data_IF_969140616372
#
_entry.id   IF_969140616372
#
_cell.length_a   1.000
_cell.length_b   1.000
_cell.length_c   1.000
_cell.angle_alpha   90.00
_cell.angle_beta   90.00
_cell.angle_gamma   90.00
#
_symmetry.space_group_name_H-M   'P 1'
#
loop_
_entity.id
_entity.type
_entity.pdbx_description
1 polymer ?
#
# COMPACT_ATOMS: atom_id res chain seq x y z
N UNK A 1 20.22 -46.69 -39.08
CA UNK A 1 20.38 -44.93 -39.88
C UNK A 1 18.27 -45.00 -39.45
N UNK A 2 17.84 -45.46 -40.25
CA UNK A 2 16.73 -44.92 -40.49
C UNK A 2 15.65 -45.53 -38.86
N UNK A 3 15.98 -45.82 -37.90
CA UNK A 3 15.15 -46.14 -37.04
C UNK A 3 15.94 -45.26 -35.62
N UNK A 4 17.08 -44.32 -36.13
CA UNK A 4 17.50 -43.59 -34.67
C UNK A 4 16.50 -42.37 -35.43
N UNK A 5 17.14 -41.88 -36.33
CA UNK A 5 16.30 -40.44 -37.06
C UNK A 5 14.93 -40.47 -36.62
N UNK A 6 13.88 -41.94 -36.73
CA UNK A 6 12.30 -41.99 -36.49
C UNK A 6 12.34 -41.60 -35.18
N UNK A 7 13.10 -42.17 -34.07
CA UNK A 7 13.50 -41.89 -32.78
C UNK A 7 13.65 -40.31 -32.27
N UNK A 8 14.38 -39.95 -32.74
CA UNK A 8 14.75 -38.30 -32.88
C UNK A 8 13.12 -37.42 -32.84
N UNK A 9 12.64 -37.71 -34.46
CA UNK A 9 11.68 -36.99 -34.72
C UNK A 9 10.32 -37.69 -34.17
N UNK A 10 10.58 -38.40 -32.70
CA UNK A 10 9.30 -38.56 -32.20
C UNK A 10 9.83 -37.63 -30.96
N UNK A 11 11.12 -38.05 -30.06
CA UNK A 11 11.35 -37.07 -29.38
C UNK A 11 11.17 -35.56 -29.16
N UNK A 12 11.47 -35.07 -30.50
CA UNK A 12 11.38 -33.88 -30.95
C UNK A 12 10.08 -33.30 -30.66
N UNK A 13 9.15 -34.09 -31.22
CA UNK A 13 7.66 -33.78 -32.03
C UNK A 13 7.33 -34.29 -30.43
N UNK A 14 7.47 -34.90 -29.45
CA UNK A 14 6.92 -35.05 -27.47
C UNK A 14 6.95 -33.94 -27.21
N UNK A 15 8.57 -33.47 -27.46
CA UNK A 15 8.98 -32.23 -26.39
C UNK A 15 8.04 -31.29 -26.55
N UNK A 16 8.37 -31.15 -28.31
CA UNK A 16 7.19 -30.14 -28.98
C UNK A 16 5.51 -30.09 -28.45
N UNK A 17 5.23 -30.91 -28.51
CA UNK A 17 3.48 -31.29 -28.00
C UNK A 17 3.39 -30.94 -25.85
N UNK A 18 4.72 -31.26 -26.06
CA UNK A 18 4.77 -31.24 -24.39
C UNK A 18 5.14 -29.33 -23.81
N UNK A 19 5.62 -28.44 -24.90
CA UNK A 19 6.03 -27.65 -24.68
C UNK A 19 4.40 -26.47 -25.11
N UNK A 20 3.77 -26.97 -25.81
CA UNK A 20 3.01 -26.31 -26.33
C UNK A 20 2.02 -26.71 -25.25
N UNK A 21 1.62 -27.80 -25.04
CA UNK A 21 0.39 -28.68 -23.87
C UNK A 21 0.34 -27.35 -22.68
N UNK A 22 2.31 -27.37 -22.38
CA UNK A 22 2.42 -26.24 -20.92
C UNK A 22 1.68 -24.94 -21.45
N UNK A 23 1.75 -24.24 -22.70
CA UNK A 23 1.69 -23.03 -23.00
C UNK A 23 0.30 -22.43 -22.87
N UNK A 24 -0.63 -23.80 -23.87
CA UNK A 24 -1.91 -23.85 -23.34
C UNK A 24 -2.70 -23.73 -22.44
N UNK A 25 -1.97 -24.36 -21.51
CA UNK A 25 -2.94 -24.86 -19.83
C UNK A 25 -2.52 -23.39 -19.45
N UNK A 26 -1.01 -22.78 -19.54
CA UNK A 26 -1.34 -21.04 -19.00
C UNK A 26 -2.32 -20.17 -19.41
N UNK A 27 -2.32 -20.14 -20.94
CA UNK A 27 -3.12 -19.29 -21.55
C UNK A 27 -4.35 -19.84 -21.26
N UNK A 28 -5.14 -21.17 -20.96
CA UNK A 28 -6.64 -20.94 -20.64
C UNK A 28 -6.62 -20.59 -19.37
N UNK A 29 -5.66 -21.05 -18.02
CA UNK A 29 -6.10 -20.66 -16.96
C UNK A 29 -6.26 -19.11 -16.62
N UNK A 30 -5.34 -18.43 -17.61
CA UNK A 30 -5.47 -17.17 -17.20
C UNK A 30 -6.80 -16.50 -17.72
N UNK A 31 -7.40 -16.84 -19.05
CA UNK A 31 -8.70 -16.53 -19.49
C UNK A 31 -9.63 -16.77 -18.69
N UNK A 32 -9.37 -18.27 -17.90
CA UNK A 32 -10.84 -18.64 -16.59
C UNK A 32 -10.39 -17.49 -15.81
N UNK A 33 -9.27 -17.52 -15.01
CA UNK A 33 -9.54 -16.00 -14.08
C UNK A 33 -9.96 -14.83 -14.24
N UNK A 34 -9.11 -14.72 -15.81
CA UNK A 34 -10.24 -13.11 -16.50
C UNK A 34 -11.87 -13.23 -16.79
N UNK A 35 -11.89 -14.42 -16.97
CA UNK A 35 -13.86 -14.83 -16.96
C UNK A 35 -14.35 -14.61 -15.75
N UNK A 36 -13.96 -15.33 -14.25
CA UNK A 36 -14.21 -15.22 -12.88
C UNK A 36 -14.34 -13.48 -12.88
N UNK A 37 -13.13 -12.86 -12.96
CA UNK A 37 -13.58 -11.39 -12.12
C UNK A 37 -14.34 -10.83 -13.26
N UNK A 38 -14.60 -10.69 -14.57
CA UNK A 38 -15.44 -10.01 -15.15
C UNK A 38 -16.69 -10.57 -15.19
N UNK A 39 -17.28 -11.82 -14.66
CA UNK A 39 -18.68 -11.66 -14.33
C UNK A 39 -18.81 -11.63 -12.21
N UNK A 40 -18.18 -11.22 -11.62
CA UNK A 40 -17.84 -11.21 -10.27
C UNK A 40 -17.12 -9.43 -9.59
N UNK A 41 -16.69 -8.51 -10.69
CA UNK A 41 -16.72 -7.60 -10.55
C UNK A 41 -17.98 -6.77 -11.40
N UNK A 42 -19.05 -5.94 -10.38
CA UNK A 42 -19.84 -5.32 -10.84
C UNK A 42 -20.15 -3.65 -11.73
N UNK A 43 -18.53 -3.65 -11.27
CA UNK A 43 -18.18 -2.42 -11.74
C UNK A 43 -18.09 -1.54 -13.08
N UNK A 44 -18.07 -2.86 -14.03
CA UNK A 44 -17.82 -1.78 -15.27
C UNK A 44 -18.08 -3.40 -16.56
N UNK A 45 -19.07 -3.26 -17.28
CA UNK A 45 -19.56 -3.92 -18.71
C UNK A 45 -18.90 -3.74 -19.89
N UNK A 46 -18.78 -4.80 -20.66
CA UNK A 46 -18.04 -4.63 -22.47
C UNK A 46 -16.67 -4.85 -21.90
N UNK A 47 -16.35 -3.49 -22.95
CA UNK A 47 -14.70 -4.11 -23.57
C UNK A 47 -13.91 -3.55 -22.34
N UNK A 48 -14.20 -2.36 -21.55
CA UNK A 48 -13.51 -2.20 -20.57
C UNK A 48 -13.72 -2.92 -19.09
N UNK A 49 -14.84 -3.81 -19.00
CA UNK A 49 -14.53 -4.44 -18.28
C UNK A 49 -13.80 -5.53 -18.11
N UNK A 50 -13.82 -6.15 -19.61
CA UNK A 50 -12.47 -7.20 -20.00
C UNK A 50 -11.11 -6.74 -19.73
N UNK A 51 -10.68 -5.15 -20.38
CA UNK A 51 -9.75 -4.86 -19.76
C UNK A 51 -9.05 -4.82 -18.12
N UNK A 52 -10.14 -4.81 -17.59
CA UNK A 52 -10.27 -4.39 -15.97
C UNK A 52 -9.76 -5.84 -15.13
N UNK A 53 -10.89 -6.69 -16.02
CA UNK A 53 -10.17 -7.84 -15.25
C UNK A 53 -8.70 -8.60 -15.63
N UNK A 54 -8.64 -8.63 -17.00
CA UNK A 54 -7.49 -9.02 -17.42
C UNK A 54 -5.92 -8.44 -16.54
N UNK A 55 -6.13 -6.84 -16.37
CA UNK A 55 -4.89 -6.14 -15.53
C UNK A 55 -5.58 -6.96 -14.25
N UNK A 56 -6.21 -6.89 -13.36
CA UNK A 56 -6.44 -7.52 -12.03
C UNK A 56 -5.77 -9.19 -11.84
N UNK A 57 -5.97 -9.98 -13.03
CA UNK A 57 -5.17 -10.96 -12.96
C UNK A 57 -3.67 -10.78 -13.08
N UNK A 58 -3.12 -9.89 -13.65
CA UNK A 58 -1.98 -9.43 -13.61
C UNK A 58 -1.11 -9.05 -12.60
N UNK A 59 -1.96 -7.82 -12.12
CA UNK A 59 -1.77 -7.54 -10.89
C UNK A 59 -1.51 -8.87 -9.55
N UNK A 60 -2.40 -9.32 -9.40
CA UNK A 60 -2.75 -10.08 -8.80
C UNK A 60 -1.00 -11.56 -9.06
N UNK A 61 -1.08 -12.19 -9.99
CA UNK A 61 0.04 -12.37 -10.74
C UNK A 61 1.66 -11.43 -9.85
N UNK A 62 1.44 -10.69 -10.37
CA UNK A 62 2.84 -9.75 -9.91
C UNK A 62 2.99 -9.91 -7.79
N UNK A 63 1.99 -9.62 -7.63
CA UNK A 63 2.05 -9.81 -5.94
C UNK A 63 1.89 -11.18 -5.60
N UNK A 64 1.83 -12.17 -6.02
CA UNK A 64 2.77 -13.90 -5.90
C UNK A 64 3.35 -13.64 -5.81
N UNK A 65 4.50 -13.41 -7.29
CA UNK A 65 5.96 -13.29 -6.93
C UNK A 65 6.60 -12.24 -6.62
N UNK A 66 6.28 -11.24 -6.07
CA UNK A 66 6.67 -10.00 -5.87
C UNK A 66 7.28 -9.28 -6.27
N UNK A 67 7.10 -9.07 -7.98
CA UNK A 67 7.57 -8.27 -9.10
C UNK A 67 6.70 -7.42 -9.10
N UNK A 68 6.48 -6.23 -8.73
CA UNK A 68 5.42 -5.15 -8.87
C UNK A 68 5.71 -4.31 -10.01
N UNK A 69 6.34 -4.39 -10.74
CA UNK A 69 7.20 -4.39 -12.55
C UNK A 69 6.23 -5.12 -13.63
N UNK A 70 6.00 -6.27 -13.02
CA UNK A 70 5.14 -7.29 -14.00
C UNK A 70 4.38 -6.85 -14.49
N UNK A 71 3.24 -6.17 -14.37
CA UNK A 71 2.22 -5.74 -15.15
C UNK A 71 2.50 -4.20 -15.81
N UNK A 72 3.19 -3.46 -15.62
CA UNK A 72 4.24 -2.77 -16.35
C UNK A 72 4.83 -3.14 -17.59
N UNK A 73 5.49 -4.47 -17.81
CA UNK A 73 6.52 -5.04 -18.71
C UNK A 73 5.07 -5.84 -19.62
N UNK A 74 3.94 -5.07 -19.16
CA UNK A 74 3.16 -6.07 -20.00
C UNK A 74 1.43 -4.38 -20.79
N UNK A 75 2.39 -3.35 -20.26
CA UNK A 75 1.50 -2.25 -20.80
C UNK A 75 0.68 -1.81 -20.12
N UNK A 76 0.19 -2.74 -19.27
CA UNK A 76 -0.96 -3.01 -18.05
C UNK A 76 -0.80 -2.48 -16.68
N UNK A 77 0.50 -1.24 -17.00
CA UNK A 77 0.37 -1.02 -15.24
C UNK A 77 -1.16 0.58 -15.45
N UNK A 78 -1.74 0.83 -14.33
CA UNK A 78 -2.86 1.51 -14.45
C UNK A 78 -2.35 3.22 -14.28
N UNK A 79 -3.40 3.83 -15.05
CA UNK A 79 -2.23 5.41 -14.85
C UNK A 79 -2.41 5.82 -13.59
N UNK A 80 -1.16 5.82 -13.10
CA UNK A 80 -0.82 6.23 -11.23
C UNK A 80 -1.15 7.73 -11.37
N UNK A 81 -2.30 8.23 -11.53
CA UNK A 81 -2.76 9.05 -11.14
C UNK A 81 -2.35 9.79 -9.60
N UNK A 82 -1.67 11.27 -9.43
CA UNK A 82 -0.95 11.32 -7.97
C UNK A 82 -1.64 11.40 -7.29
N UNK A 83 -2.74 10.70 -6.63
CA UNK A 83 -3.29 11.09 -5.68
C UNK A 83 -2.47 11.63 -4.29
N UNK A 84 -3.17 12.67 -3.61
CA UNK A 84 -2.95 13.44 -2.66
C UNK A 84 -2.85 12.28 -1.84
N UNK A 85 -1.52 12.15 -0.44
CA UNK A 85 -1.64 11.23 0.60
C UNK A 85 -2.25 11.91 1.68
N UNK A 86 -1.85 12.84 1.77
CA UNK A 86 -3.43 13.75 2.48
C UNK A 86 -3.29 15.02 2.60
N UNK A 87 -4.17 16.20 3.55
CA UNK A 87 -3.95 17.44 3.13
C UNK A 87 -3.44 18.46 4.28
N UNK A 88 -2.89 17.85 5.50
CA UNK A 88 -3.04 17.96 7.12
C UNK A 88 -1.49 19.12 7.17
N UNK A 89 -2.16 20.20 7.32
CA UNK A 89 -0.80 20.97 8.70
C UNK A 89 -0.69 21.20 10.22
N UNK A 90 -0.04 20.85 10.87
CA UNK A 90 -0.47 20.72 12.00
C UNK A 90 0.34 21.68 13.16
N UNK A 91 0.61 22.69 12.73
CA UNK A 91 1.51 24.34 13.44
C UNK A 91 2.23 24.16 14.99
N UNK A 92 3.26 23.14 14.15
CA UNK A 92 4.16 22.51 15.54
C UNK A 92 2.97 21.80 16.68
N UNK A 93 2.43 21.23 16.75
CA UNK A 93 1.11 20.46 17.62
C UNK A 93 2.08 19.47 17.76
N UNK A 94 2.43 18.57 19.44
CA UNK A 94 3.26 17.25 19.47
C UNK A 94 2.95 16.96 20.59
N UNK A 95 3.22 15.64 20.88
CA UNK A 95 3.18 15.03 22.21
C UNK A 95 4.17 15.40 23.25
N UNK A 96 3.96 15.31 24.23
CA UNK A 96 5.17 15.42 25.47
C UNK A 96 5.89 14.88 25.93
N UNK A 97 6.06 13.81 24.79
CA UNK A 97 7.30 12.80 25.26
C UNK A 97 7.48 12.25 23.20
N UNK A 98 8.42 12.01 22.93
CA UNK A 98 8.77 11.59 21.92
C UNK A 98 8.23 9.65 21.74
N UNK A 99 7.05 9.71 22.26
CA UNK A 99 6.48 8.59 22.36
C UNK A 99 4.77 8.95 22.47
N UNK A 100 4.06 7.85 22.13
CA UNK A 100 2.68 7.46 22.05
C UNK A 100 1.67 6.19 22.05
N UNK A 101 1.23 6.03 23.03
CA UNK A 101 0.34 4.63 23.12
C UNK A 101 -0.47 4.42 22.05
N UNK A 102 -0.69 3.64 20.81
CA UNK A 102 -1.17 3.02 19.44
C UNK A 102 -2.16 2.10 19.95
N UNK A 103 -3.50 2.27 19.12
CA UNK A 103 -4.82 0.89 19.28
C UNK A 103 -4.59 0.82 17.64
N UNK A 104 -4.40 -0.51 17.44
CA UNK A 104 -4.90 -0.71 15.84
C UNK A 104 -5.86 -1.80 15.52
N UNK A 105 -7.11 -1.05 15.29
CA UNK A 105 -8.29 -1.57 14.91
C UNK A 105 -8.10 -3.35 14.24
N UNK A 106 -8.46 -4.30 14.71
CA UNK A 106 -8.37 -5.30 14.58
C UNK A 106 -9.59 -6.15 13.12
N UNK A 107 -10.65 -5.00 13.22
CA UNK A 107 -11.54 -5.73 12.04
C UNK A 107 -11.33 -4.69 10.84
N UNK A 108 -10.40 -4.10 10.09
CA UNK A 108 -9.93 -3.37 9.32
C UNK A 108 -9.26 -4.43 8.39
N UNK A 109 -9.44 -4.22 7.15
CA UNK A 109 -7.98 -4.96 6.13
C UNK A 109 -6.95 -5.39 7.01
N UNK A 110 -7.03 -6.66 6.31
CA UNK A 110 -5.24 -7.28 6.97
C UNK A 110 -4.42 -6.62 5.77
N UNK A 111 -4.27 -6.65 4.77
CA UNK A 111 -3.69 -5.63 4.62
C UNK A 111 -3.00 -4.49 4.89
N UNK A 112 -4.07 -3.86 5.44
CA UNK A 112 -3.67 -2.22 6.41
C UNK A 112 -2.67 -2.37 8.15
N UNK A 113 -3.41 -3.28 8.14
CA UNK A 113 -3.15 -4.46 9.32
C UNK A 113 -1.42 -4.74 9.40
N UNK A 114 -1.53 -4.96 8.50
CA UNK A 114 -0.12 -5.23 8.19
C UNK A 114 1.26 -4.02 7.75
N UNK A 115 0.53 -3.00 6.98
CA UNK A 115 1.10 -1.76 6.51
C UNK A 115 1.53 -1.05 7.93
N UNK A 116 0.42 -1.25 8.63
CA UNK A 116 0.35 0.03 9.95
C UNK A 116 1.57 -0.65 10.88
N UNK A 117 1.80 -2.06 10.85
CA UNK A 117 2.59 -2.25 11.71
C UNK A 117 4.16 -2.48 11.44
N UNK A 118 4.43 -2.76 10.35
CA UNK A 118 5.18 -2.86 9.20
C UNK A 118 5.78 -0.57 9.49
N UNK A 119 4.78 0.10 9.42
CA UNK A 119 5.13 1.31 9.16
C UNK A 119 5.61 1.52 10.92
N UNK A 120 4.56 1.29 11.84
CA UNK A 120 5.29 1.50 13.55
C UNK A 120 6.54 0.80 13.65
N UNK A 121 7.07 -0.45 13.35
CA UNK A 121 8.16 -1.02 13.38
C UNK A 121 9.22 0.20 12.51
N UNK A 122 8.82 0.53 11.34
CA UNK A 122 9.89 1.50 10.83
C UNK A 122 10.37 2.76 11.67
N UNK A 123 9.19 3.84 12.05
CA UNK A 123 9.02 4.65 12.91
C UNK A 123 10.41 3.89 13.93
N UNK A 124 9.86 3.41 14.62
CA UNK A 124 10.11 3.10 16.08
C UNK A 124 11.82 2.66 16.05
N UNK A 125 12.40 1.83 14.99
CA UNK A 125 13.44 1.43 14.61
C UNK A 125 14.61 2.81 14.30
N UNK A 126 14.31 4.36 14.12
CA UNK A 126 14.78 5.45 13.73
C UNK A 126 15.21 5.36 15.29
N UNK A 127 14.66 5.30 16.53
CA UNK A 127 15.32 5.53 17.50
C UNK A 127 14.23 7.07 17.85
N UNK A 128 13.56 7.99 17.26
CA UNK A 128 13.52 9.14 17.23
C UNK A 128 12.06 9.46 17.51
N UNK A 129 11.15 8.59 17.32
CA UNK A 129 10.18 8.16 18.56
C UNK A 129 9.88 7.11 18.71
N UNK A 130 8.69 7.01 19.81
CA UNK A 130 8.23 5.03 20.04
C UNK A 130 6.42 5.06 20.12
N UNK A 131 6.27 3.90 18.85
CA UNK A 131 4.79 4.17 19.32
C UNK A 131 4.70 2.48 19.85
N UNK A 132 3.92 2.62 20.99
CA UNK A 132 3.67 1.62 22.09
C UNK A 132 2.29 0.78 21.55
N UNK A 133 2.42 -0.65 21.27
CA UNK A 133 1.11 -1.05 20.73
C UNK A 133 0.08 -1.56 22.25
N UNK A 134 -1.05 -0.71 22.09
CA UNK A 134 -2.05 -1.14 23.43
C UNK A 134 -3.64 -2.15 23.17
N UNK A 135 -3.89 -2.83 23.51
CA UNK A 135 -4.94 -3.57 23.12
C UNK A 135 -6.63 -2.89 23.41
N UNK A 136 -6.42 -2.33 24.11
CA UNK A 136 -7.15 -1.14 25.17
C UNK A 136 -7.74 -0.11 24.06
N UNK A 137 -8.33 0.40 22.71
CA UNK A 137 -8.96 1.49 22.39
C UNK A 137 -8.91 2.40 23.48
N UNK A 138 -9.52 2.86 24.18
CA UNK A 138 -9.38 3.57 25.41
C UNK A 138 -8.39 4.16 25.93
N UNK A 139 -6.99 3.66 26.09
CA UNK A 139 -5.76 3.54 26.85
C UNK A 139 -4.93 4.09 25.66
N UNK A 140 -5.39 4.51 24.14
CA UNK A 140 -4.63 4.40 23.02
C UNK A 140 -4.47 6.47 22.74
N UNK A 141 -3.26 7.01 22.80
CA UNK A 141 -2.94 8.47 22.15
C UNK A 141 -3.87 8.23 20.88
N UNK A 142 -3.36 6.93 20.07
CA UNK A 142 -3.06 6.93 18.60
C UNK A 142 -4.43 6.00 17.99
N UNK A 143 -5.32 6.06 17.48
CA UNK A 143 -6.17 5.10 17.12
C UNK A 143 -5.62 4.53 15.21
N UNK A 144 -5.12 3.55 14.91
CA UNK A 144 -5.00 3.42 13.77
C UNK A 144 -6.23 2.20 12.86
N UNK A 145 -6.84 2.70 12.09
CA UNK A 145 -8.24 2.20 11.64
C UNK A 145 -8.03 2.69 10.26
N UNK A 146 -8.96 2.56 9.30
CA UNK A 146 -9.53 2.00 7.82
C UNK A 146 -10.74 3.27 7.69
N UNK A 147 -10.66 3.86 6.48
CA UNK A 147 -11.60 4.14 5.72
C UNK A 147 -12.19 4.14 4.46
N UNK A 148 -13.65 3.88 3.69
CA UNK A 148 -13.39 3.05 2.53
C UNK A 148 -14.21 4.38 1.80
N UNK A 149 -13.77 5.91 1.47
CA UNK A 149 -14.60 7.15 1.30
C UNK A 149 -14.15 8.01 -0.41
N UNK A 150 -14.44 7.86 -1.26
CA UNK A 150 -14.32 8.56 -2.88
C UNK A 150 -14.18 9.87 -2.53
N UNK A 151 -14.87 10.56 -1.57
CA UNK A 151 -15.22 11.80 -1.43
C UNK A 151 -14.04 12.48 -0.58
N UNK A 152 -13.02 11.87 0.09
CA UNK A 152 -11.83 11.87 1.01
C UNK A 152 -10.77 12.29 -0.80
N UNK A 153 -9.81 12.72 -0.96
CA UNK A 153 -9.47 12.68 -2.22
C UNK A 153 -8.03 11.64 -1.38
N UNK A 154 -7.63 12.20 -0.67
CA UNK A 154 -6.92 11.68 0.08
C UNK A 154 -6.78 9.88 0.35
N UNK A 155 -5.30 9.53 0.56
CA UNK A 155 -5.09 8.04 0.74
C UNK A 155 -4.91 7.80 1.67
N UNK A 156 -4.31 8.47 2.76
CA UNK A 156 -4.76 8.62 3.91
C UNK A 156 -4.76 9.66 4.90
N UNK A 157 -5.68 9.37 5.82
CA UNK A 157 -6.07 10.73 6.77
C UNK A 157 -5.16 10.76 7.90
N UNK A 158 -5.14 11.63 9.00
CA UNK A 158 -4.70 12.52 10.48
C UNK A 158 -5.24 13.42 10.92
N UNK A 159 -6.24 12.57 11.63
CA UNK A 159 -7.33 13.68 12.39
C UNK A 159 -6.70 13.83 13.78
N UNK A 160 -6.45 15.24 13.85
CA UNK A 160 -5.64 15.30 15.42
C UNK A 160 -6.56 16.28 15.77
N UNK A 161 -6.55 15.71 17.67
CA UNK A 161 -7.06 16.51 18.72
C UNK A 161 -5.66 17.19 19.48
N UNK A 162 -6.28 18.69 19.52
CA UNK A 162 -4.93 19.45 20.04
C UNK A 162 -5.30 20.11 21.40
N UNK A 163 -5.16 19.88 22.24
CA UNK A 163 -4.85 21.59 23.32
C UNK A 163 -4.53 22.51 22.71
N UNK A 164 -5.72 23.63 22.34
CA UNK A 164 -5.27 25.15 22.12
C UNK A 164 -4.36 25.94 22.71
N UNK A 165 -4.29 25.60 24.06
CA UNK A 165 -2.92 26.25 24.96
C UNK A 165 -2.19 25.87 25.50
N UNK A 166 -1.81 24.55 25.27
CA UNK A 166 -0.24 24.18 24.98
C UNK A 166 0.33 23.39 24.14
N UNK A 167 -0.72 23.58 22.69
CA UNK A 167 -0.09 23.23 21.43
C UNK A 167 0.28 21.73 21.66
N UNK A 168 -0.44 20.83 22.19
CA UNK A 168 -0.17 19.07 23.01
C UNK A 168 -1.48 18.29 22.44
N UNK A 169 -0.60 17.40 21.28
CA UNK A 169 -1.68 16.55 21.21
C UNK A 169 -2.40 15.39 21.74
N UNK A 170 -4.08 15.64 22.25
CA UNK A 170 -4.98 14.91 23.12
C UNK A 170 -4.92 13.46 22.61
N UNK A 171 -5.73 13.41 21.40
CA UNK A 171 -5.72 12.11 20.62
C UNK A 171 -5.33 12.54 19.39
N UNK A 172 -5.52 11.55 18.18
CA UNK A 172 -5.29 11.13 16.77
C UNK A 172 -5.58 10.11 16.28
N UNK A 173 -6.59 10.19 15.48
CA UNK A 173 -6.84 9.32 14.61
C UNK A 173 -6.19 9.08 13.51
N UNK A 174 -5.95 8.15 13.16
CA UNK A 174 -5.35 7.37 11.26
C UNK A 174 -6.39 6.55 10.67
N UNK A 175 -6.16 7.06 9.39
CA UNK A 175 -7.56 6.22 8.44
C UNK A 175 -6.68 5.78 7.12
N UNK A 176 -6.20 4.62 6.65
CA UNK A 176 -6.18 4.00 5.45
C UNK A 176 -7.08 4.26 4.17
N UNK A 177 -6.67 4.82 3.41
CA UNK A 177 -8.29 5.07 2.42
C UNK A 177 -8.42 3.57 1.78
N UNK A 178 -8.98 2.73 1.76
CA UNK A 178 -9.49 1.71 1.60
C UNK A 178 -9.90 1.90 -0.08
N UNK A 179 -10.92 3.02 -0.65
CA UNK A 179 -11.00 3.47 -1.74
C UNK A 179 -9.79 3.33 -2.60
N UNK A 180 -8.86 4.18 -2.30
CA UNK A 180 -7.29 4.02 -3.31
C UNK A 180 -6.67 3.06 -3.12
N UNK A 181 -6.07 2.51 -1.83
CA UNK A 181 -4.92 2.07 -1.51
C UNK A 181 -5.67 0.46 -1.74
N UNK A 182 -6.19 -0.53 -1.93
CA UNK A 182 -6.90 -1.32 -2.35
C UNK A 182 -7.65 -1.88 -3.59
N UNK A 183 -7.98 -0.59 -4.16
CA UNK A 183 -8.28 -0.50 -5.51
C UNK A 183 -7.83 -0.73 -6.86
N UNK A 184 -7.33 -1.70 -7.37
CA UNK A 184 -6.25 -1.80 -8.18
C UNK A 184 -6.63 -1.02 -9.24
N UNK A 185 -7.35 -0.06 -9.54
CA UNK A 185 -6.95 0.84 -10.79
C UNK A 185 -6.35 1.88 -9.96
N UNK A 186 -5.90 2.40 -9.25
CA UNK A 186 -4.81 3.22 -8.32
C UNK A 186 -3.38 2.00 -8.26
N UNK A 187 -3.32 0.90 -8.46
CA UNK A 187 -2.08 0.75 -8.36
C UNK A 187 -1.05 0.70 -7.02
N UNK A 188 -1.94 1.10 -6.41
CA UNK A 188 -0.83 0.86 -4.93
C UNK A 188 -0.10 -0.42 -4.59
N UNK A 189 0.98 -0.24 -4.87
CA UNK A 189 1.83 -1.32 -4.23
C UNK A 189 1.80 -1.27 -3.18
N UNK A 190 1.96 -2.51 -2.29
CA UNK A 190 2.22 -3.13 -0.92
C UNK A 190 3.47 -2.25 -0.24
N UNK A 191 4.61 -1.72 -0.51
CA UNK A 191 5.30 -0.70 -0.52
C UNK A 191 4.74 0.59 -0.35
N UNK A 192 4.21 0.99 -1.74
CA UNK A 192 3.11 2.30 -1.69
C UNK A 192 2.37 2.55 -0.29
N UNK A 193 1.46 1.84 0.31
CA UNK A 193 0.53 1.15 1.09
C UNK A 193 1.46 1.77 2.79
N UNK A 194 2.39 1.01 2.82
CA UNK A 194 3.52 1.04 4.18
C UNK A 194 3.60 2.40 4.30
N UNK A 195 4.04 3.12 3.20
CA UNK A 195 4.90 4.63 3.09
C UNK A 195 3.84 5.61 3.36
N UNK A 196 2.56 5.16 2.71
CA UNK A 196 1.15 6.22 3.02
C UNK A 196 0.88 6.09 4.55
N UNK A 197 1.05 5.17 5.10
CA UNK A 197 1.22 4.49 6.74
C UNK A 197 1.72 5.05 7.50
N UNK A 198 3.29 4.84 6.75
CA UNK A 198 4.48 5.96 7.93
C UNK A 198 4.33 7.41 8.27
N UNK A 199 3.73 7.99 6.64
CA UNK A 199 3.07 9.32 6.01
C UNK A 199 2.05 9.83 7.03
N UNK A 200 1.25 8.78 7.27
CA UNK A 200 0.33 9.55 8.56
C UNK A 200 0.94 9.63 9.58
N UNK A 201 1.79 8.21 9.98
CA UNK A 201 2.35 8.00 11.30
C UNK A 201 3.23 9.28 11.58
N UNK A 202 4.10 9.78 10.57
CA UNK A 202 4.99 11.37 10.24
C UNK A 202 3.87 12.74 10.91
N UNK A 203 2.36 12.32 10.62
CA UNK A 203 1.54 13.66 10.84
C UNK A 203 0.98 13.17 12.64
N UNK A 204 1.15 12.06 12.68
CA UNK A 204 1.04 11.75 14.26
C UNK A 204 1.64 11.71 15.40
N UNK A 205 2.90 11.84 14.94
CA UNK A 205 4.67 12.26 15.62
C UNK A 205 3.99 13.99 15.64
N UNK A 206 3.55 14.74 14.85
CA UNK A 206 3.44 15.98 14.58
C UNK A 206 4.38 16.81 13.52
N UNK A 207 5.21 15.98 12.48
CA UNK A 207 5.43 16.74 11.29
C UNK A 207 4.93 17.10 10.04
N UNK A 208 5.24 17.67 9.83
CA UNK A 208 4.46 18.96 8.95
C UNK A 208 4.86 18.31 7.54
N UNK A 209 3.73 18.34 5.98
CA UNK A 209 4.50 17.75 4.85
C UNK A 209 5.88 19.22 4.45
N UNK A 210 7.04 18.15 3.51
CA UNK A 210 7.71 18.35 3.29
C UNK A 210 7.92 18.22 1.56
N UNK A 211 8.15 19.41 0.92
CA UNK A 211 8.30 19.35 -0.69
C UNK A 211 9.16 18.01 -1.57
N UNK A 212 10.33 17.65 -0.72
CA UNK A 212 11.68 17.15 -0.84
C UNK A 212 11.53 15.88 -0.92
N UNK A 213 12.63 14.71 -0.66
CA UNK A 213 12.48 13.47 -1.28
C UNK A 213 12.09 13.12 -0.02
N UNK A 214 10.87 12.87 0.88
CA UNK A 214 10.33 12.52 2.22
C UNK A 214 9.62 11.76 2.77
N UNK A 215 9.05 11.07 3.53
CA UNK A 215 7.78 10.25 3.45
C UNK A 215 6.66 11.17 3.90
N UNK A 216 7.24 12.59 4.43
CA UNK A 216 6.11 13.55 4.92
C UNK A 216 5.39 14.51 3.04
N UNK A 217 6.01 13.73 1.83
CA UNK A 217 5.71 14.50 0.75
C UNK A 217 4.43 14.14 0.53
N UNK A 218 3.53 15.31 -0.03
CA UNK A 218 2.49 15.30 0.25
C UNK A 218 1.66 14.38 -1.10
N UNK A 219 2.76 13.54 -1.59
CA UNK A 219 1.54 13.10 -2.75
C UNK A 219 1.98 11.85 -3.18
N UNK A 220 1.72 10.75 -3.25
CA UNK A 220 2.09 9.77 -4.32
C UNK A 220 2.90 8.74 -3.07
N UNK A 221 3.27 9.07 -2.20
CA UNK A 221 3.96 8.09 -1.18
C UNK A 221 5.14 6.88 -2.11
N UNK A 222 5.98 7.70 -2.35
CA UNK A 222 6.87 7.26 -3.40
C UNK A 222 8.03 7.26 -2.24
N UNK A 223 8.29 7.55 -1.40
CA UNK A 223 9.22 7.44 -0.15
C UNK A 223 9.10 7.13 1.14
N UNK A 224 9.89 6.13 1.47
CA UNK A 224 10.01 5.90 2.99
C UNK A 224 10.26 6.65 3.85
N UNK A 225 10.25 6.71 5.09
CA UNK A 225 11.21 7.57 6.29
C UNK A 225 12.22 7.65 5.26
N UNK A 226 12.49 9.09 5.68
CA UNK A 226 13.84 9.38 5.22
C UNK A 226 14.98 10.10 6.67
N UNK A 227 16.23 10.02 6.77
CA UNK A 227 16.91 10.53 7.39
C UNK A 227 16.73 12.40 7.96
N UNK A 228 16.40 12.88 6.69
CA UNK A 228 16.01 14.15 6.98
C UNK A 228 14.48 13.90 7.95
N UNK A 229 13.78 13.28 7.95
CA UNK A 229 12.60 12.96 8.82
C UNK A 229 12.86 12.62 9.82
N UNK A 230 13.89 12.05 10.24
CA UNK A 230 13.87 11.69 11.38
C UNK A 230 15.07 12.80 12.53
N UNK A 231 15.54 13.30 11.63
CA UNK A 231 16.05 14.41 12.51
C UNK A 231 14.94 15.79 12.36
N UNK A 232 14.00 15.85 11.98
CA UNK A 232 13.13 16.74 12.14
C UNK A 232 11.75 16.05 12.95
N UNK A 233 12.06 14.90 13.27
CA UNK A 233 11.81 14.21 14.48
C UNK A 233 12.43 14.63 15.97
N UNK A 234 13.72 14.94 15.82
CA UNK A 234 14.33 14.79 17.33
C UNK A 234 14.34 16.79 17.19
N UNK A 235 14.00 17.33 16.39
CA UNK A 235 14.68 19.06 16.23
C UNK A 235 13.01 18.95 17.30
N UNK A 236 12.02 18.77 16.73
CA UNK A 236 10.85 18.29 17.37
C UNK A 236 10.27 18.30 18.99
N UNK A 237 11.02 17.20 19.21
CA UNK A 237 11.20 16.58 20.78
C UNK A 237 12.76 16.82 21.65
N UNK A 238 13.44 17.80 20.85
CA UNK A 238 14.27 18.46 21.87
C UNK A 238 14.11 19.80 22.89
N UNK A 239 13.00 20.24 22.84
CA UNK A 239 11.89 21.21 23.17
C UNK A 239 11.28 20.59 24.62
#
# INVERSE_FOLDING_TARGET
MKTIFRWLRWTLRMTWSLFWGFFWTIGISFLILVGIFYFTDSSASGASGLGHAAQKVVYQAGNLFGDQGFAARFGMAPNSQSNQTDNHEHNGARWDQPEATVYLDPNISQTFIKAYRDAIEAWNQTGAFTFKLVTNEKEANVVLTEMDNASVSAAGETASQTNLLTNRFTHITVRLNRHYLLNYVYNYSYERIVNTAEHELGHAIGLDHNDGESVMQPAGSFYSIQDMDVEAVRQLYKE
#
